data_IF_114459881272
#
_entry.id   IF_114459881272
#
_cell.length_a   1.000
_cell.length_b   1.000
_cell.length_c   1.000
_cell.angle_alpha   90.00
_cell.angle_beta   90.00
_cell.angle_gamma   90.00
#
_symmetry.space_group_name_H-M   'P 1'
#
loop_
_entity.id
_entity.type
_entity.pdbx_description
1 polymer ?
#
# COMPACT_ATOMS: atom_id res chain seq x y z
N UNK A 1 2.90 0.28 -2.80
CA UNK A 1 1.86 -0.83 -2.53
C UNK A 1 0.60 -0.87 -1.52
N UNK A 2 -0.55 -1.09 -1.79
CA UNK A 2 -1.76 -0.68 -1.08
C UNK A 2 -2.21 -1.93 -0.90
N UNK A 3 -2.47 -2.86 0.61
CA UNK A 3 -3.11 -4.26 0.06
C UNK A 3 -4.23 -4.10 1.41
N UNK A 4 -5.60 -4.45 1.13
CA UNK A 4 -6.64 -4.93 2.41
C UNK A 4 -6.48 -6.39 2.84
N UNK A 5 -6.35 -6.05 4.18
CA UNK A 5 -5.63 -7.75 4.73
C UNK A 5 -7.09 -8.54 4.55
N UNK A 6 -7.76 -8.16 4.17
CA UNK A 6 -8.79 -9.16 4.02
C UNK A 6 -9.48 -9.43 2.54
N UNK A 7 -8.04 -9.80 1.62
CA UNK A 7 -8.28 -9.83 0.00
C UNK A 7 -7.94 -11.02 -0.54
N UNK A 8 -8.89 -11.49 -0.99
CA UNK A 8 -9.30 -12.85 -1.13
C UNK A 8 -8.67 -12.73 -2.81
N UNK A 9 -8.80 -11.70 -3.67
CA UNK A 9 -8.09 -12.08 -4.86
C UNK A 9 -6.20 -11.93 -4.90
N UNK A 10 -6.07 -11.26 -4.53
CA UNK A 10 -4.23 -10.76 -3.80
C UNK A 10 -4.07 -10.97 -2.18
N UNK A 11 -3.93 -12.23 -1.99
CA UNK A 11 -3.75 -12.02 -0.07
C UNK A 11 -2.93 -11.49 0.24
N UNK A 12 -2.67 -10.66 1.51
CA UNK A 12 -1.91 -10.13 1.97
C UNK A 12 0.21 -10.72 2.06
N UNK A 13 -0.13 -11.96 1.91
CA UNK A 13 1.33 -12.53 1.82
C UNK A 13 1.97 -12.67 0.37
N UNK A 14 1.11 -12.46 -0.33
CA UNK A 14 1.59 -12.15 -2.19
C UNK A 14 2.40 -10.52 -1.77
N UNK A 15 1.32 -9.41 -1.15
CA UNK A 15 2.15 -8.33 -1.42
C UNK A 15 3.56 -8.08 -0.19
N UNK A 16 3.52 -9.02 0.62
CA UNK A 16 4.97 -8.95 1.25
C UNK A 16 5.89 -9.75 0.60
N UNK A 17 5.56 -10.51 -0.06
CA UNK A 17 6.59 -11.58 -1.09
C UNK A 17 7.19 -10.27 -1.79
N UNK A 18 6.00 -9.67 -2.64
CA UNK A 18 6.28 -8.75 -3.39
C UNK A 18 7.37 -7.52 -3.04
N UNK A 19 6.80 -6.99 -1.39
CA UNK A 19 7.64 -6.10 -0.80
C UNK A 19 9.56 -6.27 -0.69
N UNK A 20 9.26 -7.81 -0.33
CA UNK A 20 10.44 -8.15 -0.02
C UNK A 20 11.46 -8.65 -1.47
N UNK A 21 10.69 -8.67 -2.69
CA UNK A 21 11.58 -8.72 -4.01
C UNK A 21 11.72 -6.95 -4.55
N UNK A 22 10.97 -6.21 -4.15
CA UNK A 22 11.19 -5.11 -4.76
C UNK A 22 11.93 -4.04 -3.90
N UNK A 23 13.00 -3.92 -3.56
CA UNK A 23 13.80 -2.85 -2.61
C UNK A 23 13.16 -1.38 -2.96
N UNK A 24 13.39 -0.57 -2.26
CA UNK A 24 12.83 1.28 -2.28
C UNK A 24 11.26 0.74 -2.65
N UNK A 25 10.59 0.16 -1.99
CA UNK A 25 9.02 0.08 -1.98
C UNK A 25 8.80 0.54 -0.58
N UNK A 26 7.43 0.58 -0.19
CA UNK A 26 6.58 0.92 0.87
C UNK A 26 4.93 0.26 0.56
N UNK A 27 4.86 -0.43 1.74
CA UNK A 27 3.51 -1.19 1.90
C UNK A 27 2.48 -0.39 3.05
N UNK A 28 1.11 0.00 2.38
CA UNK A 28 0.29 0.25 3.24
C UNK A 28 -0.84 -0.72 3.16
N UNK A 29 -1.05 -0.98 4.32
CA UNK A 29 -2.09 -2.09 4.50
C UNK A 29 -3.10 -1.20 5.12
N UNK A 30 -4.49 -1.82 4.40
CA UNK A 30 -5.89 -1.19 4.63
C UNK A 30 -6.47 -2.54 5.80
N UNK A 31 -6.62 -2.23 6.86
CA UNK A 31 -7.35 -2.71 8.04
C UNK A 31 -8.80 -3.51 7.77
N UNK A 32 -9.73 -2.91 7.42
CA UNK A 32 -10.91 -3.32 7.39
C UNK A 32 -11.66 -3.23 5.85
N UNK A 33 -10.53 -3.55 4.89
CA UNK A 33 -10.52 -4.13 3.51
C UNK A 33 -10.06 -4.77 2.84
N UNK A 34 -10.77 -5.67 1.59
CA UNK A 34 -10.26 -6.62 0.92
C UNK A 34 -9.73 -6.12 -0.11
N UNK A 35 -10.42 -7.01 -1.93
CA UNK A 35 -9.89 -5.99 -2.63
C UNK A 35 -9.44 -4.65 -3.07
N UNK A 36 -10.79 -4.03 -3.04
CA UNK A 36 -11.73 -3.05 -3.40
C UNK A 36 -11.61 -2.05 -2.60
N UNK A 37 -9.82 -1.70 -2.02
CA UNK A 37 -9.83 -0.93 -0.91
C UNK A 37 -10.18 1.08 -1.08
N UNK A 38 -10.05 1.10 -2.73
CA UNK A 38 -10.58 2.46 -2.94
C UNK A 38 -11.86 2.93 -3.06
N UNK A 39 -12.56 1.81 -2.49
CA UNK A 39 -14.20 1.81 -2.21
C UNK A 39 -14.23 1.60 -1.09
N UNK A 40 -13.58 0.17 -0.41
CA UNK A 40 -14.44 -0.15 1.06
C UNK A 40 -13.61 0.86 2.10
N UNK A 41 -12.49 1.92 1.64
CA UNK A 41 -11.63 2.71 2.85
C UNK A 41 -11.01 3.39 1.85
N UNK A 42 -11.82 4.23 1.31
CA UNK A 42 -11.18 4.85 0.10
C UNK A 42 -10.63 6.28 1.09
N UNK A 43 -10.48 6.61 2.06
CA UNK A 43 -9.86 8.36 2.98
C UNK A 43 -8.73 7.63 2.98
N UNK A 44 -7.92 6.71 3.81
CA UNK A 44 -6.86 5.83 3.77
C UNK A 44 -6.54 5.81 2.72
N UNK A 45 -7.14 4.79 1.49
CA UNK A 45 -6.80 4.99 0.45
C UNK A 45 -6.30 5.94 -0.15
N UNK A 46 -6.85 7.33 -0.31
CA UNK A 46 -6.51 8.31 -1.47
C UNK A 46 -5.32 8.91 -0.14
N UNK A 47 -5.75 8.72 0.93
CA UNK A 47 -4.34 9.58 1.92
C UNK A 47 -2.69 8.90 1.60
N UNK A 48 -2.59 7.65 1.09
CA UNK A 48 -1.66 6.77 0.81
C UNK A 48 -1.10 7.42 -0.22
N UNK A 49 -1.19 8.14 -1.14
CA UNK A 49 -0.73 8.52 -2.39
C UNK A 49 -0.13 9.56 -1.93
N UNK A 50 -0.54 10.61 -1.45
CA UNK A 50 0.16 11.78 -1.53
C UNK A 50 1.53 11.63 -0.36
N UNK A 51 1.28 10.73 0.62
CA UNK A 51 2.07 10.15 1.65
C UNK A 51 3.22 9.55 1.29
N UNK A 52 2.99 8.51 -0.24
CA UNK A 52 3.99 8.16 -0.92
C UNK A 52 5.36 8.97 -1.76
N UNK A 53 4.43 9.97 -2.18
CA UNK A 53 5.11 10.92 -3.09
C UNK A 53 5.82 11.89 -2.60
N UNK A 54 5.51 12.60 -1.35
CA UNK A 54 6.16 13.25 -0.40
C UNK A 54 7.37 12.71 0.66
N UNK A 55 7.17 10.75 0.90
CA UNK A 55 8.21 10.07 1.65
C UNK A 55 9.40 9.80 0.34
N UNK A 56 8.92 10.07 -0.65
CA UNK A 56 10.11 9.73 -2.08
C UNK A 56 10.52 10.78 -2.03
N UNK A 57 10.06 12.33 -2.44
CA UNK A 57 10.96 13.03 -2.51
C UNK A 57 11.66 13.76 -1.39
N UNK A 58 11.57 13.33 -0.23
CA UNK A 58 12.55 13.92 0.72
C UNK A 58 13.54 12.48 1.05
N UNK A 59 13.26 11.07 0.61
CA UNK A 59 14.63 10.13 0.24
C UNK A 59 15.54 11.09 -0.70
N UNK A 60 15.01 11.42 -1.86
CA UNK A 60 15.61 11.90 -3.47
C UNK A 60 16.70 12.98 -3.00
N UNK A 61 16.44 13.71 -1.76
CA UNK A 61 17.15 15.20 -1.26
C UNK A 61 18.21 14.97 -0.62
N UNK A 62 19.50 13.59 -0.72
CA UNK A 62 20.48 12.99 -0.04
C UNK A 62 21.26 12.78 -0.75
#
# INVERSE_FOLDING_TARGET
>A
MIAGIHDFICPPSSAYEMRAAMPNTSLWELRESGHLGHIEQAAEFASSVPDFIHNTETGKRK
#
